data_IF_282255557531
#
_entry.id   IF_282255557531
#
_cell.length_a   1.000
_cell.length_b   1.000
_cell.length_c   1.000
_cell.angle_alpha   90.00
_cell.angle_beta   90.00
_cell.angle_gamma   90.00
#
_symmetry.space_group_name_H-M   'P 1'
#
loop_
_entity.id
_entity.type
_entity.pdbx_description
1 polymer ?
#
# COMPACT_ATOMS: atom_id res chain seq x y z
N UNK A 1 6.81 -16.40 15.36
CA UNK A 1 7.11 -15.32 14.42
C UNK A 1 5.84 -15.40 13.40
N UNK A 2 6.21 -16.63 12.51
CA UNK A 2 5.33 -16.76 11.56
C UNK A 2 4.12 -16.40 11.75
N UNK A 3 3.24 -17.57 12.47
CA UNK A 3 2.02 -17.66 12.93
C UNK A 3 0.94 -16.02 13.46
N UNK A 4 2.43 -15.27 14.49
CA UNK A 4 1.87 -13.99 14.61
C UNK A 4 1.80 -12.95 13.45
N UNK A 5 2.67 -12.92 12.92
CA UNK A 5 2.84 -11.95 11.54
C UNK A 5 1.82 -12.01 10.64
N UNK A 6 1.45 -13.69 10.60
CA UNK A 6 0.07 -13.97 9.83
C UNK A 6 -1.37 -13.14 10.38
N UNK A 7 -1.41 -14.07 11.53
CA UNK A 7 -2.10 -13.56 12.26
C UNK A 7 -2.52 -11.91 12.60
N UNK A 8 -1.11 -11.37 12.94
CA UNK A 8 -1.82 -9.90 13.04
C UNK A 8 -2.11 -9.12 11.37
N UNK A 9 -1.94 -9.90 10.31
CA UNK A 9 -1.86 -9.59 8.70
C UNK A 9 -3.65 -9.28 8.71
N UNK A 10 -3.77 -10.81 9.10
CA UNK A 10 -5.48 -11.06 8.55
C UNK A 10 -6.49 -9.60 9.55
N UNK A 11 -6.03 -9.86 11.09
CA UNK A 11 -7.34 -9.16 11.71
C UNK A 11 -6.83 -7.38 12.34
N UNK A 12 -5.61 -7.32 11.44
CA UNK A 12 -5.29 -5.97 12.09
C UNK A 12 -6.88 -5.53 10.93
N UNK A 13 -7.63 -4.12 11.45
CA UNK A 13 -8.79 -3.75 10.72
C UNK A 13 -8.05 -2.67 9.69
N UNK A 14 -8.43 -2.67 8.39
CA UNK A 14 -8.38 -2.16 6.93
C UNK A 14 -8.54 -0.67 7.40
N UNK A 15 -7.68 -0.09 6.92
CA UNK A 15 -7.65 1.73 7.47
C UNK A 15 -8.91 1.91 6.25
N UNK A 16 -9.48 2.80 6.84
CA UNK A 16 -10.54 3.66 5.86
C UNK A 16 -10.58 4.72 6.05
N UNK A 17 -10.99 5.70 4.86
CA UNK A 17 -11.01 7.16 4.75
C UNK A 17 -12.07 7.59 5.65
N UNK A 18 -11.63 8.60 6.74
CA UNK A 18 -11.90 9.27 8.36
C UNK A 18 -13.48 9.75 7.35
N UNK A 19 -14.40 10.85 8.42
CA UNK A 19 -15.38 11.28 7.62
C UNK A 19 -15.24 12.43 7.01
N UNK A 20 -14.44 13.28 7.23
CA UNK A 20 -14.31 14.45 6.24
C UNK A 20 -13.97 14.09 4.76
N UNK A 21 -13.52 12.76 4.13
CA UNK A 21 -13.45 12.82 3.05
C UNK A 21 -14.80 12.23 2.27
N UNK A 22 -15.94 12.16 2.70
CA UNK A 22 -17.36 11.75 2.39
C UNK A 22 -17.89 12.72 2.31
N UNK A 23 -18.36 13.16 0.79
CA UNK A 23 -19.30 14.32 1.04
C UNK A 23 -20.77 14.20 1.35
N UNK A 24 -21.12 15.52 1.46
CA UNK A 24 -22.48 15.12 2.10
C UNK A 24 -23.58 15.12 1.26
N UNK A 25 -25.39 14.65 1.58
CA UNK A 25 -25.71 14.10 0.85
C UNK A 25 -26.54 15.16 -0.59
N UNK A 26 -26.37 16.15 -0.36
CA UNK A 26 -26.55 17.15 -1.72
C UNK A 26 -26.11 17.22 -2.57
N UNK A 27 -24.16 17.12 -2.32
CA UNK A 27 -23.26 17.23 -3.25
C UNK A 27 -23.18 15.98 -3.64
N UNK A 28 -23.64 14.75 -3.11
CA UNK A 28 -23.84 13.57 -3.79
C UNK A 28 -25.06 13.13 -4.78
N UNK A 29 -26.09 13.85 -4.58
CA UNK A 29 -27.27 14.01 -5.55
C UNK A 29 -26.58 14.84 -6.55
N UNK A 30 -26.20 15.84 -6.69
CA UNK A 30 -25.86 16.85 -7.72
C UNK A 30 -24.76 16.47 -8.66
N UNK A 31 -23.75 15.12 -7.85
CA UNK A 31 -22.92 14.54 -9.15
C UNK A 31 -23.29 13.54 -9.57
N UNK A 32 -24.73 13.10 -9.49
CA UNK A 32 -25.19 11.96 -9.99
C UNK A 32 -25.98 12.50 -11.02
N UNK A 33 -26.18 13.63 -11.37
CA UNK A 33 -27.50 14.28 -11.94
C UNK A 33 -26.65 15.03 -13.13
N UNK A 34 -25.61 15.80 -12.86
CA UNK A 34 -24.99 16.96 -13.64
C UNK A 34 -24.06 15.80 -14.32
N UNK A 35 -23.48 16.66 -15.47
CA UNK A 35 -22.51 16.51 -16.58
C UNK A 35 -21.04 16.47 -16.18
N UNK A 36 -20.36 15.30 -16.77
CA UNK A 36 -18.87 15.23 -16.26
C UNK A 36 -17.92 16.46 -15.64
N UNK A 37 -17.93 17.86 -16.70
CA UNK A 37 -17.38 18.93 -16.64
C UNK A 37 -18.13 19.64 -15.08
N UNK A 38 -18.91 19.52 -15.09
CA UNK A 38 -20.20 20.44 -13.87
C UNK A 38 -19.57 19.21 -12.17
N UNK A 39 -19.25 18.13 -12.45
CA UNK A 39 -19.02 17.09 -11.61
C UNK A 39 -17.67 17.30 -11.14
N UNK A 40 -16.87 17.46 -12.13
CA UNK A 40 -15.07 17.71 -11.75
C UNK A 40 -14.95 19.14 -10.56
N UNK A 41 -15.83 20.45 -11.83
CA UNK A 41 -15.91 21.88 -10.59
C UNK A 41 -16.15 21.90 -9.02
N UNK A 42 -17.46 20.56 -9.27
CA UNK A 42 -18.00 20.79 -7.75
C UNK A 42 -17.10 20.41 -6.73
N UNK A 43 -16.48 19.44 -7.40
CA UNK A 43 -15.67 18.02 -6.68
C UNK A 43 -14.18 19.30 -5.90
N UNK A 44 -13.88 19.83 -6.94
CA UNK A 44 -12.74 20.97 -6.94
C UNK A 44 -13.24 21.90 -5.77
N UNK A 45 -14.42 22.84 -5.63
CA UNK A 45 -15.04 23.73 -4.82
C UNK A 45 -15.36 23.00 -3.76
N UNK A 46 -16.07 21.78 -3.46
CA UNK A 46 -15.92 21.21 -2.08
C UNK A 46 -14.52 20.56 -1.54
N UNK A 47 -13.62 20.39 -1.99
CA UNK A 47 -11.96 19.76 -1.88
C UNK A 47 -11.66 21.46 -0.84
N UNK A 48 -12.02 22.80 -1.46
CA UNK A 48 -11.29 23.99 -1.24
C UNK A 48 -11.72 24.06 -0.38
N UNK A 49 -13.17 24.23 0.12
CA UNK A 49 -14.51 24.76 0.80
C UNK A 49 -13.93 24.28 2.50
N UNK A 50 -13.80 23.07 1.94
CA UNK A 50 -13.30 22.07 3.56
C UNK A 50 -12.16 21.55 3.54
N UNK A 51 -10.93 22.22 3.20
CA UNK A 51 -9.94 22.23 2.90
C UNK A 51 -9.16 20.72 3.27
N UNK A 52 -9.92 19.98 2.35
CA UNK A 52 -9.04 18.80 2.10
C UNK A 52 -8.09 18.71 1.77
N UNK A 53 -6.71 18.19 1.97
CA UNK A 53 -5.72 17.71 1.27
C UNK A 53 -5.31 16.41 0.39
N UNK A 54 -5.70 16.80 -0.73
CA UNK A 54 -5.35 15.83 -1.65
C UNK A 54 -4.55 16.35 -2.49
N UNK A 55 -3.48 15.48 -2.98
CA UNK A 55 -2.71 15.70 -4.04
C UNK A 55 -2.68 14.97 -4.95
N UNK A 56 -3.04 14.35 -5.00
CA UNK A 56 -3.55 13.02 -6.35
C UNK A 56 -4.24 13.03 -7.15
N UNK A 57 -4.17 13.54 -8.19
CA UNK A 57 -5.53 13.40 -9.18
C UNK A 57 -5.51 12.67 -9.92
N UNK A 58 -7.26 12.14 -10.90
CA UNK A 58 -6.67 11.20 -11.84
C UNK A 58 -6.14 11.82 -13.25
N UNK A 59 -5.78 11.02 -14.57
CA UNK A 59 -5.43 11.08 -15.70
C UNK A 59 -5.45 12.76 -16.58
N UNK A 60 -6.82 13.28 -16.11
CA UNK A 60 -7.59 13.75 -16.49
C UNK A 60 -7.18 15.25 -15.47
N UNK A 61 -6.57 15.09 -14.36
CA UNK A 61 -5.95 16.33 -13.04
C UNK A 61 -7.23 16.60 -12.53
N UNK A 62 -8.53 15.83 -12.21
CA UNK A 62 -9.87 16.04 -11.38
C UNK A 62 -9.78 15.06 -10.19
N UNK A 63 -9.99 15.69 -9.61
CA UNK A 63 -10.28 14.98 -8.03
C UNK A 63 -10.44 13.67 -8.23
N UNK A 64 -9.37 12.83 -7.59
CA UNK A 64 -10.35 11.49 -7.37
C UNK A 64 -11.23 11.05 -6.49
N UNK A 65 -12.29 10.96 -6.92
CA UNK A 65 -13.94 10.35 -6.48
C UNK A 65 -14.01 9.10 -6.65
N UNK A 66 -14.98 8.82 -5.40
CA UNK A 66 -15.19 6.74 -5.14
C UNK A 66 -16.42 7.54 -5.29
N UNK A 67 -17.31 7.09 -6.56
CA UNK A 67 -18.95 7.20 -6.64
C UNK A 67 -19.39 5.94 -5.51
N UNK A 68 -19.29 4.93 -6.03
CA UNK A 68 -19.65 3.77 -4.78
C UNK A 68 -19.25 4.10 -3.41
N UNK A 69 -18.73 4.40 -2.72
CA UNK A 69 -18.45 5.29 -1.52
C UNK A 69 -18.46 6.34 -1.27
N UNK A 70 -19.20 7.38 -2.39
CA UNK A 70 -19.66 8.77 -2.47
C UNK A 70 -18.47 9.68 -1.17
N UNK A 71 -16.97 9.41 -1.54
CA UNK A 71 -15.82 9.92 -0.74
C UNK A 71 -14.57 9.84 -1.86
N UNK A 72 -14.25 11.44 -1.82
CA UNK A 72 -13.18 11.85 -2.22
C UNK A 72 -11.72 11.42 -1.54
N UNK A 73 -11.01 10.45 -2.52
CA UNK A 73 -9.91 9.45 -2.21
C UNK A 73 -8.79 10.38 -1.43
N UNK A 74 -8.36 9.74 -0.47
CA UNK A 74 -6.96 10.13 0.32
C UNK A 74 -6.53 10.04 -0.95
N UNK A 75 -4.58 10.83 -0.83
CA UNK A 75 -3.56 9.95 -1.58
C UNK A 75 -3.34 8.90 -1.49
N UNK A 76 -3.00 7.72 -2.40
CA UNK A 76 -2.70 6.82 -2.76
C UNK A 76 -3.77 5.74 -2.09
N UNK A 77 -5.27 6.39 -1.68
CA UNK A 77 -6.35 5.51 -1.35
C UNK A 77 -6.79 4.74 -2.61
N UNK A 78 -7.66 3.89 -2.79
CA UNK A 78 -8.44 3.15 -3.72
C UNK A 78 -9.56 2.37 -3.22
N UNK A 79 -10.56 2.06 -4.30
CA UNK A 79 -11.48 1.03 -4.01
C UNK A 79 -11.30 -0.22 -4.04
N UNK A 80 -11.74 -0.78 -3.31
CA UNK A 80 -11.37 -2.26 -2.83
C UNK A 80 -13.02 -3.23 -3.41
N UNK A 81 -12.89 -3.66 -4.99
CA UNK A 81 -14.44 -4.08 -4.88
C UNK A 81 -14.81 -5.26 -4.41
N UNK A 82 -13.60 -6.16 -4.08
CA UNK A 82 -14.03 -7.34 -3.08
C UNK A 82 -14.30 -6.84 -1.65
N UNK A 83 -13.82 -6.08 -0.92
CA UNK A 83 -14.73 -5.45 0.39
C UNK A 83 -15.31 -4.87 0.30
N UNK A 84 -15.38 -4.17 -1.00
CA UNK A 84 -16.46 -2.91 -0.97
C UNK A 84 -16.44 -1.52 -0.63
N UNK A 85 -15.08 -1.34 -0.07
CA UNK A 85 -14.15 -0.13 0.48
C UNK A 85 -13.48 0.65 -0.01
N UNK A 86 -13.52 1.91 -0.06
CA UNK A 86 -12.09 2.98 -0.40
C UNK A 86 -11.22 2.26 0.99
N UNK A 87 -9.66 2.08 0.77
CA UNK A 87 -8.85 1.70 1.61
C UNK A 87 -7.44 2.35 1.12
N UNK A 88 -7.32 2.85 2.36
CA UNK A 88 -6.00 3.80 2.75
C UNK A 88 -4.59 3.10 2.62
N UNK A 89 -3.46 3.71 1.34
CA UNK A 89 -2.73 3.25 1.04
C UNK A 89 -3.05 1.70 0.28
N UNK A 90 -3.90 1.56 -0.27
CA UNK A 90 -4.12 -0.33 -1.06
C UNK A 90 -2.84 -0.14 -1.89
N UNK A 91 -2.46 -1.20 -1.09
CA UNK A 91 -1.83 -2.10 -1.98
C UNK A 91 -2.09 -3.35 -2.87
N UNK A 92 -2.87 -4.21 -2.47
CA UNK A 92 -3.76 -5.17 -2.84
C UNK A 92 -4.60 -5.55 -2.06
N UNK A 93 -5.93 -6.20 -2.50
CA UNK A 93 -6.35 -7.47 -1.33
C UNK A 93 -5.94 -9.15 -2.23
N UNK A 94 -5.84 -9.81 -0.69
CA UNK A 94 -4.84 -10.73 -0.53
C UNK A 94 -5.76 -12.19 -0.55
N UNK A 95 -5.92 -12.93 -1.24
CA UNK A 95 -6.83 -13.66 -0.92
C UNK A 95 -5.98 -14.83 0.19
N UNK A 96 -5.10 -14.75 0.64
CA UNK A 96 -4.42 -16.06 1.17
C UNK A 96 -4.35 -15.47 2.42
N UNK A 97 -5.05 -14.08 3.03
CA UNK A 97 -5.11 -13.42 4.12
C UNK A 97 -6.46 -12.69 4.16
N UNK A 98 -7.20 -13.38 2.87
CA UNK A 98 -8.78 -12.77 3.07
C UNK A 98 -9.14 -11.25 3.43
N UNK A 99 -8.21 -10.86 3.26
CA UNK A 99 -8.28 -8.75 3.63
C UNK A 99 -7.45 -8.26 2.34
N UNK A 100 -7.42 -6.67 2.71
CA UNK A 100 -7.00 -6.08 2.42
C UNK A 100 -5.78 -5.64 2.71
N UNK A 101 -4.27 -5.79 1.77
CA UNK A 101 -3.09 -5.49 2.45
C UNK A 101 -3.09 -3.23 1.96
N UNK A 102 -2.57 -2.94 2.94
CA UNK A 102 -3.19 -1.15 3.29
C UNK A 102 -2.00 -0.64 4.12
N UNK A 103 -1.85 0.58 4.41
CA UNK A 103 -1.23 1.32 5.30
C UNK A 103 -0.87 0.61 6.63
N UNK A 104 -2.15 0.02 7.26
CA UNK A 104 -2.30 -0.60 8.34
C UNK A 104 -1.79 -1.76 8.68
N UNK A 105 -1.51 -2.57 7.97
CA UNK A 105 -0.82 -3.63 7.84
C UNK A 105 0.25 -4.42 6.80
N UNK A 106 0.93 -3.48 6.17
CA UNK A 106 1.37 -3.78 4.92
C UNK A 106 2.97 -4.44 5.76
N UNK A 107 3.49 -3.89 7.28
CA UNK A 107 4.33 -4.09 7.90
C UNK A 107 4.13 -5.42 7.84
N UNK A 108 3.17 -5.97 8.41
CA UNK A 108 3.09 -7.09 9.10
C UNK A 108 2.77 -8.34 7.52
N UNK A 109 2.57 -8.01 6.88
CA UNK A 109 2.35 -8.72 5.67
C UNK A 109 4.10 -9.13 5.28
N UNK A 110 4.82 -7.86 4.99
CA UNK A 110 5.93 -8.07 4.58
C UNK A 110 7.02 -9.10 5.90
N UNK A 111 6.59 -9.13 7.02
CA UNK A 111 7.04 -10.03 8.22
C UNK A 111 6.40 -11.53 7.81
N UNK A 112 5.13 -11.51 7.60
CA UNK A 112 4.44 -12.87 7.34
C UNK A 112 5.30 -13.52 6.25
N UNK A 113 6.11 -12.55 5.24
CA UNK A 113 6.76 -13.22 3.69
C UNK A 113 7.88 -13.69 4.48
N UNK A 114 8.54 -13.05 4.97
CA UNK A 114 9.99 -13.26 5.50
C UNK A 114 9.94 -14.04 6.93
N UNK A 115 9.00 -14.16 7.48
CA UNK A 115 9.10 -15.46 8.47
C UNK A 115 8.42 -16.73 7.87
N UNK A 116 7.82 -16.63 7.05
CA UNK A 116 7.48 -17.54 6.32
C UNK A 116 8.57 -18.17 4.82
N UNK A 117 9.47 -17.33 4.53
CA UNK A 117 10.64 -17.76 3.97
C UNK A 117 11.85 -18.65 4.68
N UNK A 118 11.75 -17.76 6.24
CA UNK A 118 12.60 -18.44 6.98
C UNK A 118 11.83 -20.22 7.37
N UNK A 119 10.47 -19.75 7.75
CA UNK A 119 9.86 -21.60 8.11
C UNK A 119 10.18 -22.15 6.82
N UNK A 120 10.17 -21.82 5.69
CA UNK A 120 10.15 -22.76 4.82
C UNK A 120 11.45 -23.63 4.18
N UNK A 121 12.87 -22.40 4.43
CA UNK A 121 14.08 -22.98 4.34
C UNK A 121 14.17 -23.67 5.47
N UNK A 122 14.30 -23.49 6.53
CA UNK A 122 14.11 -24.03 8.54
C UNK A 122 13.51 -25.26 7.52
N UNK A 123 12.47 -26.17 7.54
CA UNK A 123 11.73 -27.15 7.04
C UNK A 123 12.80 -27.89 6.04
N UNK A 124 12.56 -26.96 5.36
CA UNK A 124 14.11 -27.84 4.22
C UNK A 124 15.28 -28.67 4.04
N UNK A 125 16.10 -27.41 5.50
CA UNK A 125 17.25 -27.76 5.73
C UNK A 125 17.07 -29.00 7.09
N UNK A 126 15.94 -29.19 8.00
CA UNK A 126 15.62 -29.95 8.78
C UNK A 126 15.58 -31.00 7.88
N UNK A 127 14.56 -31.19 6.62
CA UNK A 127 14.23 -32.27 6.50
C UNK A 127 15.09 -33.16 5.20
N UNK A 128 16.24 -32.22 4.97
CA UNK A 128 17.18 -32.12 4.02
C UNK A 128 17.79 -34.21 4.06
N UNK A 129 18.61 -34.44 5.69
CA UNK A 129 19.10 -35.40 5.78
C UNK A 129 18.08 -36.65 6.03
N UNK A 130 16.71 -36.76 6.19
CA UNK A 130 15.85 -37.44 5.88
C UNK A 130 15.53 -37.63 4.48
N UNK A 131 15.23 -36.71 3.58
CA UNK A 131 15.38 -36.63 2.27
C UNK A 131 16.01 -37.21 1.79
N UNK A 132 17.61 -37.18 2.00
CA UNK A 132 18.25 -37.67 1.07
C UNK A 132 18.66 -39.46 1.48
N UNK A 133 18.07 -39.90 2.79
CA UNK A 133 18.25 -40.94 3.58
C UNK A 133 17.11 -42.05 2.68
N UNK A 134 16.14 -40.84 2.74
CA UNK A 134 14.74 -41.80 1.77
C UNK A 134 15.50 -42.45 0.36
N UNK A 135 15.71 -41.50 -0.51
CA UNK A 135 16.60 -41.66 -1.95
C UNK A 135 17.61 -42.82 -1.89
N UNK A 136 18.43 -43.04 -1.00
CA UNK A 136 19.45 -43.87 -0.84
C UNK A 136 19.22 -44.85 0.01
N UNK A 137 17.56 -45.41 0.09
CA UNK A 137 17.14 -46.52 0.50
C UNK A 137 17.67 -46.73 2.35
N UNK A 138 18.14 -46.22 2.95
CA UNK A 138 18.98 -45.86 4.21
C UNK A 138 17.69 -45.79 5.49
N UNK A 139 16.85 -45.22 5.21
CA UNK A 139 15.81 -44.96 6.32
C UNK A 139 15.08 -46.45 6.33
N UNK A 140 15.18 -46.78 7.65
CA UNK A 140 14.97 -47.91 8.49
C UNK A 140 13.55 -47.56 9.34
N UNK A 141 12.96 -47.37 8.96
CA UNK A 141 11.52 -46.39 9.27
C UNK A 141 10.53 -47.55 8.52
N UNK A 142 9.73 -47.98 9.40
CA UNK A 142 8.63 -48.91 9.31
C UNK A 142 7.89 -48.38 8.07
N UNK A 143 7.58 -49.53 6.55
CA UNK A 143 6.86 -48.99 5.92
C UNK A 143 5.35 -48.65 6.31
N UNK A 144 5.46 -46.94 6.24
CA UNK A 144 4.31 -46.22 6.80
C UNK A 144 3.62 -44.89 6.25
N UNK A 145 3.31 -44.11 6.76
CA UNK A 145 2.78 -42.86 6.36
C UNK A 145 4.06 -41.65 6.27
N UNK A 146 4.78 -41.77 7.82
CA UNK A 146 5.84 -41.02 7.61
C UNK A 146 7.09 -40.72 6.46
N UNK A 147 6.79 -41.91 5.69
CA UNK A 147 8.15 -41.64 4.86
C UNK A 147 7.46 -40.88 3.61
N UNK A 148 6.38 -40.64 3.50
CA UNK A 148 5.54 -39.79 2.24
C UNK A 148 5.32 -38.62 2.81
N UNK A 149 5.24 -38.46 4.09
CA UNK A 149 5.01 -37.16 4.48
C UNK A 149 6.25 -36.26 4.58
N UNK A 150 7.64 -36.76 4.87
CA UNK A 150 9.23 -36.13 4.41
C UNK A 150 9.26 -35.63 3.34
N UNK A 151 9.02 -36.64 1.78
CA UNK A 151 9.26 -36.25 0.73
C UNK A 151 8.05 -34.96 0.80
N UNK A 152 7.15 -35.17 0.77
CA UNK A 152 6.01 -34.01 0.68
C UNK A 152 6.10 -32.83 0.79
N UNK A 153 6.67 -33.10 2.11
CA UNK A 153 6.78 -31.11 3.58
C UNK A 153 8.16 -30.80 2.32
N UNK A 154 9.00 -31.58 1.79
CA UNK A 154 10.17 -31.02 1.06
C UNK A 154 10.09 -30.13 -0.26
N UNK A 155 9.12 -30.75 -1.21
CA UNK A 155 9.04 -30.42 -1.55
C UNK A 155 7.55 -29.27 -2.11
N UNK A 156 6.92 -29.52 -0.94
CA UNK A 156 6.13 -28.20 -0.49
C UNK A 156 7.22 -27.09 0.04
N UNK A 157 7.63 -26.97 1.12
CA UNK A 157 8.43 -26.46 1.53
C UNK A 157 9.44 -25.39 0.51
N UNK A 158 9.78 -26.40 -0.07
CA UNK A 158 11.05 -25.61 -1.54
C UNK A 158 10.06 -25.00 -2.81
N UNK A 159 8.54 -25.17 -2.87
CA UNK A 159 7.69 -24.47 -3.82
C UNK A 159 7.45 -23.42 -3.08
N UNK A 160 6.43 -23.21 -2.03
CA UNK A 160 6.97 -21.91 -1.07
C UNK A 160 7.97 -21.24 -1.20
N UNK A 161 8.99 -21.78 -0.70
CA UNK A 161 9.98 -21.17 -0.54
C UNK A 161 10.36 -20.39 -1.89
N UNK A 162 10.23 -21.06 -3.12
CA UNK A 162 10.71 -19.77 -4.32
C UNK A 162 9.78 -19.05 -4.34
N UNK A 163 7.89 -19.49 -4.51
CA UNK A 163 7.13 -18.51 -4.57
C UNK A 163 7.40 -17.20 -3.91
N UNK A 164 6.99 -17.30 -2.60
CA UNK A 164 7.89 -16.40 -1.14
C UNK A 164 8.92 -15.63 -1.82
N UNK A 165 9.88 -16.00 -2.22
CA UNK A 165 11.14 -15.17 -2.07
C UNK A 165 11.11 -14.58 -3.43
N UNK A 166 10.67 -14.73 -4.68
CA UNK A 166 10.20 -13.89 -5.63
C UNK A 166 9.03 -12.90 -5.25
N UNK A 167 8.14 -12.83 -4.14
CA UNK A 167 7.13 -12.13 -4.08
C UNK A 167 7.81 -11.26 -2.59
N UNK A 168 7.86 -11.68 -1.85
CA UNK A 168 9.05 -10.72 -0.88
C UNK A 168 10.68 -9.97 -1.39
N UNK A 169 10.87 -10.41 -2.59
CA UNK A 169 12.19 -9.40 -3.28
C UNK A 169 11.40 -8.65 -4.01
N UNK A 170 10.53 -8.55 -4.74
CA UNK A 170 9.31 -7.56 -5.33
C UNK A 170 9.06 -6.10 -4.47
N UNK A 171 8.08 -6.81 -3.18
CA UNK A 171 8.02 -5.96 -1.96
C UNK A 171 8.71 -5.03 -1.48
N UNK A 172 10.19 -5.94 -1.16
CA UNK A 172 11.37 -5.15 -0.39
C UNK A 172 11.71 -4.03 -1.47
N UNK A 173 11.75 -4.43 -3.26
CA UNK A 173 12.23 -3.27 -4.45
C UNK A 173 10.99 -2.01 -4.04
N UNK A 174 9.45 -1.92 -3.80
CA UNK A 174 8.79 -1.31 -3.20
C UNK A 174 8.58 -0.36 -1.98
N UNK A 175 9.09 -1.41 -1.28
CA UNK A 175 9.33 -0.42 -0.08
C UNK A 175 10.43 0.66 -0.31
N UNK A 176 11.39 0.06 -1.09
CA UNK A 176 12.88 1.29 -0.83
C UNK A 176 12.45 2.12 -2.25
N UNK A 177 11.47 2.27 -2.93
CA UNK A 177 10.61 3.14 -3.94
C UNK A 177 9.45 3.72 -3.04
N UNK A 178 9.16 3.08 -1.94
CA UNK A 178 8.07 3.70 -1.44
C UNK A 178 6.66 3.80 -2.61
N UNK A 179 6.54 2.98 -3.05
CA UNK A 179 4.98 2.79 -3.96
C UNK A 179 4.25 1.23 -3.61
N UNK A 180 3.15 1.72 -3.45
CA UNK A 180 2.32 0.79 -3.50
C UNK A 180 2.31 -0.79 -4.82
N UNK A 181 1.91 -1.90 -4.83
CA UNK A 181 2.25 -2.63 -5.93
C UNK A 181 0.64 -1.81 -7.08
N UNK A 182 -0.12 -0.88 -6.90
CA UNK A 182 -1.08 -0.15 -7.91
C UNK A 182 0.15 0.70 -8.73
N UNK A 183 0.42 1.73 -7.21
CA UNK A 183 1.34 2.66 -8.00
C UNK A 183 2.72 2.31 -8.94
N UNK A 184 3.28 1.23 -8.71
CA UNK A 184 4.25 0.33 -9.20
C UNK A 184 3.48 -0.16 -10.99
N UNK A 185 2.50 -0.27 -11.06
CA UNK A 185 1.74 -0.42 -12.54
C UNK A 185 1.18 0.82 -12.96
N UNK A 186 0.62 1.68 -12.30
CA UNK A 186 0.02 3.07 -12.39
C UNK A 186 0.46 4.32 -11.33
N UNK A 187 1.62 4.85 -11.84
CA UNK A 187 2.32 6.25 -11.68
C UNK A 187 0.75 7.15 -11.36
N UNK A 188 0.96 7.80 -9.50
CA UNK A 188 -0.10 8.69 -9.45
C UNK A 188 0.41 9.60 -10.19
N UNK A 189 -0.58 10.21 -10.63
CA UNK A 189 -0.74 11.83 -10.80
C UNK A 189 -0.70 12.42 -9.98
N UNK A 190 0.35 13.84 -9.93
CA UNK A 190 0.08 15.36 -8.84
C UNK A 190 -0.26 16.37 -9.74
N UNK A 191 -0.58 16.90 -8.99
CA UNK A 191 -1.02 18.33 -9.24
C UNK A 191 0.09 18.91 -10.49
N UNK A 192 0.89 18.70 -10.81
CA UNK A 192 1.57 19.22 -11.42
C UNK A 192 2.54 17.88 -12.64
N UNK A 193 1.55 17.15 -12.73
CA UNK A 193 1.59 15.68 -13.79
C UNK A 193 2.41 14.37 -13.01
N UNK A 194 2.40 13.69 -13.64
CA UNK A 194 2.84 11.97 -13.28
C UNK A 194 4.33 12.01 -12.88
N UNK A 195 4.29 11.40 -11.50
CA UNK A 195 5.63 11.10 -10.31
C UNK A 195 5.92 9.74 -10.33
N UNK A 196 6.36 8.94 -11.01
CA UNK A 196 6.55 7.66 -10.22
C UNK A 196 7.23 7.91 -8.86
N UNK A 197 7.97 8.56 -8.62
CA UNK A 197 8.69 9.05 -7.65
C UNK A 197 8.10 10.02 -6.34
N UNK A 198 7.34 10.86 -6.84
CA UNK A 198 6.85 11.67 -5.72
C UNK A 198 6.60 11.30 -4.40
N UNK A 199 6.49 10.21 -3.43
CA UNK A 199 6.63 9.89 -2.41
C UNK A 199 8.02 9.17 -1.99
N UNK A 200 9.03 9.25 -3.05
CA UNK A 200 10.48 8.33 -2.82
C UNK A 200 10.57 9.59 -2.02
N UNK A 201 11.51 9.13 -0.86
CA UNK A 201 12.45 10.21 0.30
C UNK A 201 13.51 9.14 0.21
N UNK A 202 14.06 8.56 -0.27
CA UNK A 202 15.50 7.29 -0.35
C UNK A 202 14.96 6.17 0.84
N UNK A 203 16.42 5.52 0.23
CA UNK A 203 15.54 3.97 0.49
C UNK A 203 15.62 3.54 1.77
N UNK A 204 16.40 4.63 3.49
CA UNK A 204 16.34 4.27 4.34
C UNK A 204 15.45 5.18 4.95
N UNK A 205 15.07 6.26 4.36
CA UNK A 205 13.51 7.22 4.66
C UNK A 205 12.03 5.66 4.52
N UNK A 206 12.39 5.62 3.24
CA UNK A 206 10.71 4.57 2.68
C UNK A 206 11.07 3.68 4.15
N UNK A 207 11.85 2.62 4.00
CA UNK A 207 11.51 1.80 5.01
C UNK A 207 11.17 2.19 6.34
N UNK A 208 11.73 3.23 7.22
CA UNK A 208 11.23 3.62 8.30
C UNK A 208 9.95 3.96 8.22
N UNK A 209 9.39 4.53 6.89
CA UNK A 209 8.17 5.15 6.83
C UNK A 209 7.19 3.15 6.97
N UNK A 210 7.43 2.43 6.89
CA UNK A 210 6.97 1.31 7.32
C UNK A 210 6.97 0.38 8.60
N UNK A 211 8.63 0.66 8.57
CA UNK A 211 8.81 0.00 10.17
C UNK A 211 9.20 0.85 11.19
N UNK A 212 8.86 2.14 11.09
CA UNK A 212 9.05 3.10 12.14
C UNK A 212 10.65 3.29 12.26
N UNK A 213 11.04 4.12 13.58
CA UNK A 213 12.62 4.44 14.13
C UNK A 213 12.90 3.54 14.77
N UNK A 214 12.16 2.68 15.57
CA UNK A 214 12.62 2.06 16.25
C UNK A 214 13.10 0.47 15.97
N UNK A 215 14.72 0.61 15.16
CA UNK A 215 14.80 -1.31 14.48
C UNK A 215 14.58 -2.36 15.20
N UNK A 216 14.70 -2.37 17.21
CA UNK A 216 14.24 -3.24 17.26
C UNK A 216 12.48 -4.10 16.89
N UNK A 217 12.15 -2.91 16.75
CA UNK A 217 10.45 -3.29 16.34
C UNK A 217 10.30 -3.54 14.89
N UNK A 218 11.42 -3.82 14.22
CA UNK A 218 11.45 -4.05 12.87
C UNK A 218 10.84 -5.42 12.51
N UNK A 219 11.49 -6.10 13.64
CA UNK A 219 11.25 -7.91 13.81
C UNK A 219 10.06 -7.67 14.15
N UNK A 220 9.70 -7.14 14.90
CA UNK A 220 8.15 -7.90 15.73
C UNK A 220 6.83 -7.19 15.14
N UNK A 221 6.19 -8.13 14.85
CA UNK A 221 4.51 -7.83 14.67
C UNK A 221 3.91 -6.96 15.48
N UNK A 222 4.10 -5.83 15.65
CA UNK A 222 3.79 -4.43 16.52
C UNK A 222 3.81 -3.51 15.35
N UNK A 223 2.51 -2.63 15.11
CA UNK A 223 2.55 -1.79 14.41
C UNK A 223 3.63 -0.32 15.15
N UNK A 224 4.29 0.00 13.72
CA UNK A 224 5.15 0.87 14.38
C UNK A 224 5.42 2.08 12.85
N UNK A 225 4.40 1.71 12.03
CA UNK A 225 4.61 2.43 10.80
C UNK A 225 4.64 4.15 10.72
N UNK A 226 5.10 5.24 10.38
CA UNK A 226 4.84 6.77 10.25
C UNK A 226 3.58 7.24 9.76
N UNK A 227 3.30 8.14 10.00
CA UNK A 227 2.08 8.85 10.02
C UNK A 227 0.86 7.99 10.12
N UNK A 228 -0.72 8.81 9.26
CA UNK A 228 -1.79 8.57 9.79
C UNK A 228 -2.08 7.63 8.27
N UNK A 229 -1.70 7.32 7.17
CA UNK A 229 -2.09 6.53 6.47
C UNK A 229 -3.10 7.50 5.13
N UNK A 230 -3.19 8.72 6.19
CA UNK A 230 -4.06 9.76 5.10
C UNK A 230 -2.71 10.78 4.20
N UNK A 231 -2.33 11.66 5.64
CA UNK A 231 -1.23 12.24 4.57
C UNK A 231 0.20 11.29 4.41
N UNK A 232 0.90 11.69 3.24
CA UNK A 232 2.40 11.34 3.27
C UNK A 232 3.05 12.32 2.64
N UNK A 233 4.49 12.05 3.59
CA UNK A 233 5.45 12.93 3.08
C UNK A 233 5.79 12.83 1.84
N UNK A 234 6.17 14.21 0.97
CA UNK A 234 6.78 14.31 -0.24
C UNK A 234 8.48 15.09 -0.66
N UNK A 235 9.13 14.44 -1.53
CA UNK A 235 10.03 15.27 -1.84
C UNK A 235 9.86 16.79 -2.89
N UNK A 236 9.60 17.75 -2.59
CA UNK A 236 9.77 18.93 -2.95
C UNK A 236 8.54 19.45 -2.60
N UNK A 237 8.04 19.49 -1.77
CA UNK A 237 6.89 20.34 -1.38
C UNK A 237 6.76 21.51 -0.85
N UNK A 238 7.93 21.95 -0.39
CA UNK A 238 8.58 23.64 0.10
C UNK A 238 9.39 24.36 -0.73
N UNK A 239 9.69 23.20 -1.32
CA UNK A 239 9.55 24.26 -3.63
C UNK A 239 8.79 24.49 -3.93
N UNK A 240 8.32 23.72 -4.52
CA UNK A 240 6.86 23.61 -5.25
C UNK A 240 5.58 24.79 -4.92
N UNK A 241 5.35 24.53 -3.83
CA UNK A 241 4.15 25.12 -3.15
C UNK A 241 5.00 26.86 -2.89
N UNK A 242 6.15 26.86 -2.71
CA UNK A 242 6.53 28.36 -2.62
C UNK A 242 6.54 28.75 -4.49
N UNK A 243 6.79 27.86 -5.27
CA UNK A 243 6.37 28.10 -6.89
C UNK A 243 5.57 28.43 -7.18
N UNK A 244 4.01 27.46 -6.54
CA UNK A 244 2.95 27.83 -6.98
C UNK A 244 2.40 28.94 -6.04
N UNK A 245 2.77 29.62 -4.70
CA UNK A 245 2.02 30.64 -4.58
C UNK A 245 3.00 31.58 -4.97
N UNK A 246 4.47 31.69 -5.68
CA UNK A 246 4.52 32.47 -6.40
C UNK A 246 4.11 33.11 -7.40
N UNK A 247 3.79 31.73 -8.15
CA UNK A 247 2.62 32.27 -9.94
C UNK A 247 1.52 32.79 -9.06
N UNK A 248 1.26 32.39 -8.19
CA UNK A 248 -0.35 33.46 -7.58
C UNK A 248 -0.18 34.60 -7.31
N UNK A 249 1.10 35.26 -7.02
CA UNK A 249 1.55 36.44 -6.58
C UNK A 249 1.37 37.14 -7.62
N UNK A 250 1.97 36.14 -8.63
CA UNK A 250 2.14 37.40 -9.69
C UNK A 250 1.23 37.58 -11.06
N UNK A 251 0.37 36.66 -11.01
CA UNK A 251 -1.04 36.86 -11.62
C UNK A 251 -1.94 37.96 -10.88
N UNK A 252 -1.33 38.22 -9.68
CA UNK A 252 -2.55 39.46 -8.47
C UNK A 252 -1.93 40.90 -9.03
N UNK A 253 -0.97 40.72 -9.73
CA UNK A 253 -0.33 42.49 -9.77
C UNK A 253 -0.30 42.58 -10.63
N UNK A 254 -0.79 41.87 -12.35
CA UNK A 254 -0.89 42.14 -13.47
C UNK A 254 -2.44 42.73 -13.64
N UNK A 255 -3.21 41.99 -12.82
CA UNK A 255 -4.21 42.77 -12.67
C UNK A 255 -4.78 44.07 -12.35
N UNK A 256 -3.78 44.63 -11.55
CA UNK A 256 -3.58 45.98 -10.94
C UNK A 256 -2.99 46.95 -11.85
N UNK A 257 -2.71 46.57 -13.15
CA UNK A 257 -2.18 47.25 -13.71
C UNK A 257 -2.73 47.74 -14.83
N UNK A 258 -3.88 47.48 -15.10
CA UNK A 258 -5.10 47.34 -16.93
C UNK A 258 -6.41 48.28 -16.04
N UNK A 259 -6.13 48.84 -14.93
CA UNK A 259 -7.45 49.41 -14.39
C UNK A 259 -6.81 51.04 -14.13
N UNK A 260 -5.78 51.60 -14.67
CA UNK A 260 -4.96 52.41 -14.30
C UNK A 260 -4.66 53.32 -16.23
#
# INVERSE_FOLDING_TARGET
>A
MFLWSYYVTIFRPVGRPPKMFYVDSQTRQDLCSLEELECKEILECYVRQHQISVDNRNSDGSIRYCYKCSCIKPDRCHHCSVCGHCVLKFDHHCPWVNTCINYFNYKFFLQFLFYGLILCFWSMLTDLKYFIAFWKNALRLSAGFGRFHIVFLFFVAGMFAASITCLLTYHVYLTARNQSTIESFRPPVFIYGIDKNGFNLGIRRNFRQVFGDTYLLWFLPIFSSRGSGITFHRKGFRAERKRLLLLDSDDDDDDALREI
#
